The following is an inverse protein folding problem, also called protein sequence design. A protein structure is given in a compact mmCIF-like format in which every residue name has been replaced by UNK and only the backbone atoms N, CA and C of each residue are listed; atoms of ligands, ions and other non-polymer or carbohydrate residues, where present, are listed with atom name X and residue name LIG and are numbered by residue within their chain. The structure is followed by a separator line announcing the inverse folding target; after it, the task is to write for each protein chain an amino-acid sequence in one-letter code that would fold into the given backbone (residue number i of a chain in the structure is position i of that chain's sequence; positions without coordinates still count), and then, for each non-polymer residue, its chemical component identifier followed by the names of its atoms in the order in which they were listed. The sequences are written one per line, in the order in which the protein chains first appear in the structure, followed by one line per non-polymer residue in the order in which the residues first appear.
data_IF_230142391208
#
_entry.id   IF_230142391208
#
_cell.length_a   1.000
_cell.length_b   1.000
_cell.length_c   1.000
_cell.angle_alpha   90.00
_cell.angle_beta   90.00
_cell.angle_gamma   90.00
#
_symmetry.space_group_name_H-M   'P 1'
#
loop_
_entity.id
_entity.type
_entity.pdbx_description
1 polymer ?
#
# COMPACT_ATOMS: atom_id res chain seq x y z
N UNK A 1 -32.64 8.08 -14.49
CA UNK A 1 -32.12 7.78 -13.47
C UNK A 1 -32.41 5.85 -12.93
N UNK A 2 -31.61 4.68 -12.86
CA UNK A 2 -31.88 3.60 -12.42
C UNK A 2 -31.43 3.34 -11.06
N UNK A 3 -31.56 3.54 -10.20
CA UNK A 3 -31.06 3.00 -8.81
C UNK A 3 -31.10 2.31 -8.45
N UNK A 4 -30.09 0.62 -8.66
CA UNK A 4 -30.28 -0.55 -8.21
C UNK A 4 -29.65 -0.68 -6.74
N UNK A 5 -30.55 -1.26 -5.80
CA UNK A 5 -29.95 -1.27 -4.46
C UNK A 5 -29.47 -2.72 -4.56
N UNK A 6 -28.39 -2.91 -3.88
CA UNK A 6 -27.68 -3.86 -3.76
C UNK A 6 -28.14 -4.18 -2.53
N UNK A 7 -28.73 -6.07 -2.66
CA UNK A 7 -29.38 -6.46 -1.36
C UNK A 7 -28.17 -7.66 -1.14
N UNK A 8 -27.47 -7.42 -0.44
CA UNK A 8 -26.66 -8.04 0.81
C UNK A 8 -27.34 -9.62 1.14
N UNK A 9 -27.38 -10.71 1.06
CA UNK A 9 -28.20 -11.94 1.64
C UNK A 9 -27.18 -11.90 3.12
N UNK A 10 -27.71 -11.58 4.06
CA UNK A 10 -27.18 -12.46 5.32
C UNK A 10 -27.30 -13.97 5.58
N UNK A 11 -26.02 -14.59 5.47
CA UNK A 11 -26.13 -15.69 5.65
C UNK A 11 -25.53 -15.57 7.60
N UNK A 12 -26.80 -16.67 7.92
CA UNK A 12 -27.24 -16.84 8.90
C UNK A 12 -25.80 -17.79 10.11
N UNK A 13 -24.95 -17.26 10.87
CA UNK A 13 -24.34 -18.06 11.95
C UNK A 13 -25.03 -17.78 13.30
N UNK A 14 -25.57 -19.59 13.16
CA UNK A 14 -25.76 -19.66 14.13
C UNK A 14 -25.28 -20.20 15.73
N UNK A 15 -25.27 -19.60 16.59
CA UNK A 15 -25.42 -20.25 17.87
C UNK A 15 -24.66 -21.09 18.42
N UNK A 16 -23.78 -21.41 19.08
CA UNK A 16 -23.48 -22.71 20.02
C UNK A 16 -22.69 -22.08 21.27
N UNK A 17 -23.57 -22.17 22.26
CA UNK A 17 -23.32 -22.41 23.60
C UNK A 17 -22.47 -22.12 24.41
N UNK A 18 -22.24 -21.23 25.86
CA UNK A 18 -21.86 -21.47 26.70
C UNK A 18 -22.51 -21.79 27.78
N UNK A 19 -21.52 -23.31 27.91
CA UNK A 19 -21.65 -23.86 29.54
C UNK A 19 -20.96 -24.33 30.02
N UNK A 20 -20.31 -24.14 31.26
CA UNK A 20 -19.57 -25.34 32.31
C UNK A 20 -18.36 -25.85 32.39
N UNK A 21 -17.51 -25.53 33.28
CA UNK A 21 -17.22 -25.71 34.06
C UNK A 21 -15.79 -25.24 34.66
N UNK A 22 -16.47 -24.66 35.94
CA UNK A 22 -14.99 -23.99 37.44
C UNK A 22 -13.81 -25.37 37.79
N UNK A 23 -13.10 -24.64 38.12
CA UNK A 23 -12.23 -24.49 38.83
C UNK A 23 -11.47 -26.29 39.67
N UNK A 24 -10.53 -26.59 39.34
CA UNK A 24 -9.73 -27.46 40.31
C UNK A 24 -8.50 -27.82 39.56
N UNK A 25 -6.78 -27.53 40.07
CA UNK A 25 -6.07 -27.58 41.10
C UNK A 25 -5.61 -28.22 41.76
N UNK A 26 -4.02 -28.74 40.91
CA UNK A 26 -3.25 -29.64 42.31
C UNK A 26 -2.11 -29.77 41.48
N UNK A 27 -0.62 -29.76 42.12
CA UNK A 27 0.37 -29.93 41.48
C UNK A 27 0.91 -31.27 41.32
N UNK A 28 1.90 -31.64 40.42
CA UNK A 28 3.03 -32.29 40.64
C UNK A 28 4.50 -32.30 40.12
N UNK A 29 5.46 -32.25 41.20
CA UNK A 29 6.77 -31.93 41.21
C UNK A 29 7.33 -32.83 39.84
N UNK A 30 8.59 -32.56 39.13
CA UNK A 30 9.96 -33.28 38.97
C UNK A 30 10.74 -32.52 38.12
N UNK A 31 11.98 -32.46 38.69
CA UNK A 31 13.76 -32.17 38.19
C UNK A 31 14.04 -32.29 37.65
N UNK A 32 15.14 -31.02 37.03
CA UNK A 32 16.41 -31.30 37.91
C UNK A 32 17.34 -31.22 36.88
N UNK A 33 18.56 -30.46 36.70
CA UNK A 33 19.23 -30.72 35.73
C UNK A 33 20.43 -28.74 35.80
N UNK A 34 20.71 -28.04 36.69
CA UNK A 34 22.03 -26.90 36.41
C UNK A 34 23.15 -28.04 36.09
N UNK A 35 24.16 -27.41 35.69
CA UNK A 35 25.43 -27.61 36.07
C UNK A 35 26.76 -27.22 34.97
N UNK A 36 27.52 -26.46 36.01
CA UNK A 36 28.33 -25.38 36.01
C UNK A 36 29.79 -25.42 35.21
N UNK A 37 30.09 -24.09 34.64
CA UNK A 37 31.92 -23.85 34.74
C UNK A 37 32.18 -22.68 33.75
N UNK A 38 32.91 -21.85 33.78
CA UNK A 38 33.33 -21.38 34.92
C UNK A 38 33.70 -19.71 33.72
N UNK A 39 33.96 -18.61 34.62
CA UNK A 39 34.55 -17.50 34.32
C UNK A 39 36.68 -17.28 34.09
N UNK A 40 36.58 -16.56 33.39
CA UNK A 40 38.15 -15.83 33.45
C UNK A 40 39.15 -16.02 31.97
N UNK A 41 39.48 -14.80 30.95
CA UNK A 41 39.53 -13.81 31.19
C UNK A 41 40.01 -12.97 30.15
N UNK A 42 38.96 -12.09 29.43
CA UNK A 42 39.65 -10.64 28.67
C UNK A 42 40.54 -10.79 27.40
N UNK A 43 39.81 -9.85 26.25
CA UNK A 43 40.59 -9.48 25.51
C UNK A 43 40.08 -9.69 24.14
N UNK A 44 38.80 -8.71 23.45
CA UNK A 44 38.49 -7.53 22.79
C UNK A 44 39.11 -7.42 21.23
N UNK A 45 38.26 -7.43 20.91
CA UNK A 45 37.95 -6.83 19.21
C UNK A 45 36.47 -6.56 18.62
N UNK A 46 36.12 -5.50 18.73
CA UNK A 46 34.94 -5.54 18.07
C UNK A 46 34.07 -6.26 17.41
N UNK A 47 32.52 -6.48 17.86
CA UNK A 47 31.26 -6.20 17.02
C UNK A 47 30.88 -6.43 15.77
N UNK A 48 30.35 -7.78 16.05
CA UNK A 48 29.43 -8.20 14.75
C UNK A 48 28.67 -8.95 15.63
N UNK A 49 27.48 -8.31 15.88
CA UNK A 49 26.34 -9.95 16.50
C UNK A 49 25.21 -8.99 16.89
N UNK A 50 24.56 -7.83 16.70
CA UNK A 50 23.44 -7.45 17.45
C UNK A 50 22.52 -6.46 16.81
N UNK A 51 22.09 -7.13 15.66
CA UNK A 51 20.97 -6.41 14.74
C UNK A 51 19.68 -7.41 14.53
N UNK A 52 19.92 -8.91 15.47
CA UNK A 52 18.78 -9.72 15.68
C UNK A 52 18.17 -10.00 17.18
N UNK A 53 18.31 -8.90 18.16
CA UNK A 53 17.81 -8.57 19.10
C UNK A 53 17.27 -6.80 19.33
N UNK A 54 16.93 -6.00 18.11
CA UNK A 54 16.17 -5.10 18.20
C UNK A 54 15.19 -5.47 17.26
N UNK A 55 14.64 -6.39 16.70
CA UNK A 55 13.79 -6.65 16.41
C UNK A 55 11.95 -7.57 17.07
N UNK A 56 12.67 -7.62 18.47
CA UNK A 56 12.33 -8.42 19.84
C UNK A 56 12.03 -7.69 20.75
N UNK A 57 12.35 -6.13 20.77
CA UNK A 57 12.30 -5.37 22.33
C UNK A 57 11.38 -4.11 22.16
N UNK A 58 10.29 -4.13 21.58
CA UNK A 58 9.47 -2.51 21.45
C UNK A 58 8.40 -3.19 22.00
N UNK A 59 8.24 -4.70 22.96
CA UNK A 59 6.49 -4.68 23.79
C UNK A 59 7.10 -4.65 25.38
N UNK A 60 6.44 -3.57 26.14
CA UNK A 60 6.08 -3.28 27.03
C UNK A 60 7.17 -2.72 27.79
N UNK A 61 7.39 -1.17 27.55
CA UNK A 61 7.26 -0.79 28.86
C UNK A 61 5.99 0.76 28.94
N UNK A 62 5.16 -0.16 29.72
CA UNK A 62 4.40 1.12 29.85
C UNK A 62 4.63 2.48 30.74
N UNK A 63 3.91 3.69 30.53
CA UNK A 63 3.26 4.02 31.25
C UNK A 63 3.30 5.72 31.38
N UNK A 64 2.38 6.28 30.49
CA UNK A 64 1.55 7.41 31.50
C UNK A 64 0.58 7.86 30.35
N UNK A 65 -0.88 7.74 30.76
CA UNK A 65 -1.60 8.03 31.02
C UNK A 65 -2.78 8.45 29.53
N UNK A 66 -3.79 7.61 29.73
CA UNK A 66 -4.94 8.44 28.84
C UNK A 66 -5.50 7.72 27.65
N UNK A 67 -5.88 6.39 27.54
CA UNK A 67 -7.29 5.54 26.58
C UNK A 67 -7.23 6.22 25.27
N UNK A 68 -7.35 5.26 24.20
CA UNK A 68 -8.21 5.13 23.38
C UNK A 68 -7.94 3.78 22.68
N UNK A 69 -9.26 3.02 22.54
CA UNK A 69 -9.05 1.57 22.11
C UNK A 69 -8.67 1.63 20.63
N UNK A 70 -8.13 2.00 19.94
CA UNK A 70 -8.70 1.31 18.85
C UNK A 70 -7.86 0.18 18.46
N UNK A 71 -9.03 -0.55 18.05
CA UNK A 71 -9.20 -2.02 17.72
C UNK A 71 -8.56 -2.01 16.52
N UNK A 72 -6.78 -1.74 16.36
CA UNK A 72 -5.78 -1.84 15.16
C UNK A 72 -6.30 -3.79 14.40
N UNK A 73 -7.18 -4.01 13.77
CA UNK A 73 -6.99 -5.03 13.08
C UNK A 73 -6.49 -5.23 11.72
N UNK A 74 -5.13 -5.92 12.30
CA UNK A 74 -3.71 -6.11 11.55
C UNK A 74 -4.41 -6.73 10.34
N UNK A 75 -4.49 -6.10 9.34
CA UNK A 75 -5.28 -6.35 7.86
C UNK A 75 -4.21 -7.84 7.50
N UNK A 76 -3.96 -8.73 7.73
CA UNK A 76 -2.98 -9.72 7.20
C UNK A 76 -3.79 -9.76 5.50
N UNK A 77 -2.70 -9.48 4.84
CA UNK A 77 -3.44 -10.09 3.29
C UNK A 77 -2.72 -10.98 2.84
N UNK A 78 -3.26 -12.07 2.74
CA UNK A 78 -3.08 -13.22 2.07
C UNK A 78 -3.01 -13.16 0.64
N UNK A 79 -1.50 -12.65 0.20
CA UNK A 79 -0.78 -12.57 -1.31
C UNK A 79 -0.91 -14.38 -2.07
N UNK A 80 -2.02 -14.78 -1.97
CA UNK A 80 -2.39 -15.96 -2.38
C UNK A 80 -3.77 -15.43 -3.26
N UNK A 81 -3.74 -15.02 -4.50
CA UNK A 81 -4.84 -14.86 -5.71
C UNK A 81 -3.66 -14.26 -6.81
N UNK A 82 -2.57 -14.63 -7.39
CA UNK A 82 -2.46 -14.23 -8.84
C UNK A 82 -3.21 -14.65 -9.84
N UNK A 83 -4.62 -14.03 -9.67
CA UNK A 83 -5.67 -14.08 -10.59
C UNK A 83 -4.77 -14.02 -11.93
N UNK A 84 -4.85 -14.71 -13.06
CA UNK A 84 -3.58 -14.53 -14.32
C UNK A 84 -4.52 -13.06 -15.09
N UNK A 85 -4.27 -12.33 -14.84
CA UNK A 85 -4.14 -11.12 -15.70
C UNK A 85 -2.82 -11.22 -16.60
N UNK A 86 -3.07 -10.90 -17.88
CA UNK A 86 -1.81 -10.46 -18.59
C UNK A 86 -1.22 -9.27 -18.14
N UNK A 87 -0.42 -9.38 -17.24
CA UNK A 87 0.96 -8.55 -16.95
C UNK A 87 1.42 -7.75 -18.60
N UNK A 88 0.68 -6.51 -18.75
CA UNK A 88 1.02 -5.80 -20.37
C UNK A 88 2.55 -5.98 -19.97
N UNK A 89 3.15 -7.10 -20.58
CA UNK A 89 4.55 -7.06 -20.79
C UNK A 89 5.11 -6.03 -21.94
N UNK A 90 4.25 -5.21 -21.76
CA UNK A 90 4.47 -3.95 -22.54
C UNK A 90 5.40 -2.50 -21.15
N UNK A 91 6.10 -3.20 -20.15
CA UNK A 91 7.35 -1.96 -20.10
C UNK A 91 8.37 -2.43 -20.87
N UNK A 92 8.56 -2.47 -22.25
CA UNK A 92 8.84 -2.06 -22.90
C UNK A 92 9.95 -1.15 -22.75
N UNK A 93 11.10 -1.52 -21.60
CA UNK A 93 11.90 -0.24 -20.87
C UNK A 93 12.63 -0.79 -19.66
N UNK A 94 12.10 -1.25 -18.83
CA UNK A 94 12.42 -1.59 -17.57
C UNK A 94 13.59 -2.82 -17.82
N UNK A 95 14.82 -2.33 -18.12
CA UNK A 95 15.59 -3.40 -18.05
C UNK A 95 16.50 -4.33 -17.12
N UNK A 96 16.18 -5.34 -16.84
CA UNK A 96 16.29 -5.91 -15.86
C UNK A 96 17.61 -6.17 -15.33
N UNK A 97 18.70 -5.39 -16.24
CA UNK A 97 20.19 -5.80 -16.10
C UNK A 97 20.53 -4.65 -15.25
N UNK A 98 19.76 -4.09 -14.52
CA UNK A 98 20.22 -3.48 -13.09
C UNK A 98 21.43 -2.18 -13.72
N UNK A 99 20.82 -1.77 -14.86
CA UNK A 99 21.48 -0.08 -15.11
C UNK A 99 21.31 1.11 -14.55
N UNK A 100 21.00 0.80 -13.41
CA UNK A 100 20.62 1.94 -12.28
C UNK A 100 21.37 2.94 -12.24
N UNK A 101 21.14 4.42 -12.19
CA UNK A 101 22.01 5.46 -12.51
C UNK A 101 21.46 6.34 -10.90
N UNK A 102 22.25 7.13 -10.14
CA UNK A 102 22.13 8.19 -8.99
C UNK A 102 22.07 9.28 -9.33
N UNK A 103 21.12 10.35 -9.37
CA UNK A 103 20.90 11.44 -9.47
C UNK A 103 20.55 12.34 -7.98
N UNK A 104 21.01 13.04 -6.66
CA UNK A 104 20.90 13.52 -6.03
C UNK A 104 19.97 12.38 -5.14
N UNK A 105 18.91 12.25 -4.55
CA UNK A 105 18.17 11.77 -3.24
C UNK A 105 17.55 10.32 -4.25
N UNK A 106 17.79 10.75 -5.72
CA UNK A 106 17.03 9.24 -6.60
C UNK A 106 17.88 8.79 -6.99
N UNK A 107 17.83 7.19 -6.93
CA UNK A 107 18.22 6.46 -8.28
C UNK A 107 17.38 6.21 -9.63
N UNK A 108 17.50 6.21 -10.18
CA UNK A 108 16.92 5.98 -11.95
C UNK A 108 17.31 5.28 -13.10
N UNK A 109 16.23 4.44 -13.83
CA UNK A 109 16.68 3.50 -14.63
C UNK A 109 16.47 4.69 -16.21
N UNK A 110 17.09 4.66 -17.15
CA UNK A 110 16.79 4.93 -18.54
C UNK A 110 16.03 4.09 -19.35
N UNK A 111 15.06 4.54 -19.73
CA UNK A 111 14.43 3.87 -21.50
C UNK A 111 15.05 4.39 -21.90
N UNK A 112 15.76 3.41 -22.84
CA UNK A 112 16.08 3.21 -24.66
C UNK A 112 15.16 3.88 -25.88
N UNK A 113 13.99 2.86 -25.26
CA UNK A 113 13.00 3.35 -26.36
C UNK A 113 12.38 4.49 -26.42
N UNK A 114 11.76 4.84 -25.16
CA UNK A 114 10.90 6.50 -25.05
C UNK A 114 12.01 7.65 -24.60
N UNK A 115 13.10 7.40 -25.03
CA UNK A 115 14.38 8.65 -24.24
C UNK A 115 14.20 9.42 -23.51
N UNK A 116 13.49 8.16 -22.16
CA UNK A 116 13.18 9.01 -20.63
C UNK A 116 13.94 8.18 -19.76
N UNK A 117 13.24 8.80 -18.47
CA UNK A 117 13.72 8.29 -16.91
C UNK A 117 12.66 7.85 -16.42
N UNK A 118 12.79 6.58 -15.48
CA UNK A 118 11.93 5.67 -13.92
C UNK A 118 13.11 6.26 -13.42
N UNK A 119 12.13 6.69 -12.21
CA UNK A 119 12.41 6.65 -10.65
C UNK A 119 12.14 5.64 -10.33
N UNK A 120 13.52 4.52 -9.91
CA UNK A 120 13.49 3.24 -9.35
C UNK A 120 13.53 3.41 -7.30
N UNK A 121 13.81 4.47 -7.04
CA UNK A 121 14.21 4.75 -5.95
C UNK A 121 14.52 5.51 -5.15
N UNK A 122 13.88 6.31 -4.02
CA UNK A 122 13.99 7.88 -3.02
C UNK A 122 15.14 7.32 -2.08
N UNK A 123 15.86 7.78 -1.94
CA UNK A 123 16.63 7.90 -0.78
C UNK A 123 17.03 8.94 -0.21
N UNK A 124 16.09 10.23 -0.06
CA UNK A 124 16.32 10.82 0.44
C UNK A 124 15.47 11.12 1.56
N UNK A 125 15.30 12.60 2.32
CA UNK A 125 15.02 12.86 3.66
C UNK A 125 13.70 13.92 4.13
N UNK A 126 13.46 14.21 2.52
CA UNK A 126 12.20 14.95 2.58
C UNK A 126 10.64 14.74 2.84
N UNK A 127 9.90 15.63 3.70
CA UNK A 127 8.76 14.80 3.58
C UNK A 127 7.81 15.64 2.78
N UNK A 128 8.03 16.97 2.42
CA UNK A 128 6.86 17.46 1.35
C UNK A 128 8.05 17.06 0.06
N UNK A 129 7.57 16.29 -0.65
CA UNK A 129 8.85 15.85 -2.40
C UNK A 129 7.87 16.36 -3.70
N UNK A 130 8.60 17.36 -4.16
CA UNK A 130 8.62 17.71 -5.52
C UNK A 130 9.42 16.86 -5.96
N UNK A 131 8.81 16.05 -6.66
CA UNK A 131 9.62 14.85 -7.98
C UNK A 131 9.98 15.65 -9.27
N UNK A 132 11.42 15.64 -9.43
CA UNK A 132 12.18 16.11 -10.37
C UNK A 132 11.32 16.17 -11.89
N UNK A 133 10.78 16.33 -12.60
CA UNK A 133 10.77 16.41 -13.91
C UNK A 133 11.43 15.93 -15.02
N UNK A 134 12.89 15.79 -14.76
CA UNK A 134 14.14 15.67 -15.55
C UNK A 134 15.13 15.04 -14.45
N UNK A 135 15.35 13.59 -14.89
CA UNK A 135 16.82 12.94 -14.33
C UNK A 135 17.95 13.48 -15.52
N UNK A 136 18.92 14.37 -14.70
CA UNK A 136 19.84 14.95 -15.74
C UNK A 136 19.18 15.78 -16.88
N UNK A 137 19.26 14.92 -17.99
CA UNK A 137 19.15 15.52 -19.18
C UNK A 137 17.95 14.66 -19.57
N UNK A 138 17.31 13.65 -19.29
CA UNK A 138 16.34 13.07 -19.63
C UNK A 138 14.77 13.52 -18.98
N UNK A 139 13.72 13.80 -19.84
CA UNK A 139 12.42 13.51 -19.09
C UNK A 139 12.51 12.90 -18.53
N UNK A 140 11.56 12.75 -17.31
CA UNK A 140 10.62 12.11 -16.24
C UNK A 140 9.65 11.29 -17.10
N UNK A 141 9.72 10.16 -17.21
CA UNK A 141 8.36 9.29 -17.96
C UNK A 141 7.49 8.32 -17.30
N UNK A 142 7.92 8.24 -16.24
CA UNK A 142 7.31 7.31 -15.02
C UNK A 142 7.95 7.17 -13.55
N UNK A 143 7.15 7.01 -12.56
CA UNK A 143 7.82 6.53 -11.18
C UNK A 143 7.97 4.50 -11.20
N UNK A 144 8.96 3.83 -10.71
CA UNK A 144 9.05 2.40 -10.94
C UNK A 144 8.48 2.19 -9.67
N UNK A 145 8.46 0.62 -9.66
CA UNK A 145 7.93 0.00 -8.82
C UNK A 145 8.82 0.30 -7.40
N UNK A 146 7.50 0.12 -6.00
CA UNK A 146 8.53 0.40 -4.85
C UNK A 146 9.39 1.86 -4.49
N UNK A 147 8.97 2.49 -5.41
CA UNK A 147 9.95 3.78 -5.66
C UNK A 147 9.75 4.90 -4.55
N UNK A 148 9.32 4.81 -3.46
CA UNK A 148 8.80 5.46 -2.38
C UNK A 148 8.10 4.23 -1.27
N UNK A 149 8.38 3.14 -1.58
CA UNK A 149 8.06 2.34 -0.44
C UNK A 149 8.64 2.70 0.80
N UNK A 150 9.76 2.62 0.97
CA UNK A 150 11.30 2.46 1.81
C UNK A 150 10.80 3.63 2.38
N UNK A 151 10.91 5.04 2.30
CA UNK A 151 10.24 6.32 2.71
C UNK A 151 9.01 6.87 3.25
N UNK A 152 7.90 5.50 2.91
CA UNK A 152 6.62 5.92 2.78
C UNK A 152 5.73 6.52 3.96
N UNK A 153 6.69 6.10 5.08
CA UNK A 153 6.31 6.57 6.78
C UNK A 153 6.40 8.26 6.90
N UNK A 154 7.28 8.76 6.16
CA UNK A 154 7.58 10.33 6.24
C UNK A 154 7.49 10.91 5.21
N UNK A 155 6.81 10.94 3.75
CA UNK A 155 6.26 11.49 2.82
C UNK A 155 4.57 12.04 3.56
N UNK A 156 4.61 13.18 3.95
CA UNK A 156 3.25 13.88 3.83
C UNK A 156 2.52 14.92 2.58
N UNK A 157 3.53 15.03 2.09
CA UNK A 157 2.94 15.51 0.52
C UNK A 157 3.77 15.24 -0.75
N UNK A 158 3.31 15.03 -2.10
CA UNK A 158 3.80 14.48 -3.16
C UNK A 158 3.45 15.46 -4.34
N UNK A 159 4.16 16.30 -4.97
CA UNK A 159 4.35 16.91 -5.94
C UNK A 159 5.13 16.22 -7.66
N UNK A 160 4.07 15.35 -8.25
CA UNK A 160 4.32 14.97 -9.74
C UNK A 160 4.62 15.74 -10.77
N UNK A 161 5.52 15.91 -11.09
CA UNK A 161 5.93 16.64 -12.69
C UNK A 161 4.83 16.54 -14.07
N UNK A 162 4.34 17.41 -14.52
CA UNK A 162 3.94 16.96 -15.85
C UNK A 162 4.88 16.06 -16.71
N UNK A 163 4.13 15.14 -17.62
CA UNK A 163 4.82 14.02 -18.68
C UNK A 163 4.68 12.73 -17.92
N UNK A 164 4.86 12.62 -16.69
CA UNK A 164 4.51 11.13 -16.65
C UNK A 164 3.98 10.20 -17.26
N UNK A 165 3.86 9.22 -17.70
CA UNK A 165 2.95 8.08 -17.85
C UNK A 165 2.37 7.23 -17.58
N UNK A 166 3.16 7.12 -16.48
CA UNK A 166 3.14 5.51 -16.00
C UNK A 166 3.66 5.67 -14.15
N UNK A 167 2.29 4.92 -13.36
CA UNK A 167 2.93 5.03 -11.90
C UNK A 167 3.34 3.58 -11.40
N UNK A 168 4.32 2.87 -11.12
CA UNK A 168 3.69 1.47 -10.98
C UNK A 168 3.97 1.19 -9.77
N UNK A 169 3.70 -0.31 -9.52
CA UNK A 169 3.90 -1.40 -8.27
C UNK A 169 4.32 -1.05 -6.70
N UNK A 170 2.91 -0.70 -6.16
CA UNK A 170 3.25 -0.22 -4.94
C UNK A 170 3.97 0.77 -4.62
N UNK A 171 4.46 2.05 -5.63
CA UNK A 171 4.81 3.13 -5.65
C UNK A 171 5.20 4.16 -4.71
N UNK A 172 3.64 3.91 -3.61
CA UNK A 172 3.33 4.69 -2.95
C UNK A 172 2.97 4.34 -1.75
N UNK A 173 2.67 2.50 -1.96
CA UNK A 173 2.10 1.87 -0.79
C UNK A 173 2.81 2.56 0.62
N UNK A 174 2.08 2.32 1.41
CA UNK A 174 2.12 2.59 2.69
C UNK A 174 2.04 4.05 3.15
N UNK A 175 1.92 4.97 2.45
CA UNK A 175 2.25 6.57 2.66
C UNK A 175 1.07 6.81 3.14
N UNK A 176 0.87 6.53 4.77
CA UNK A 176 0.03 7.12 5.55
C UNK A 176 -0.25 8.02 6.54
N UNK A 177 0.90 9.12 5.47
CA UNK A 177 0.90 10.67 5.71
C UNK A 177 0.22 11.92 4.63
N UNK A 178 0.04 11.57 3.76
CA UNK A 178 -0.16 12.13 2.61
C UNK A 178 -2.18 12.38 2.72
N UNK A 179 -2.45 13.10 2.50
CA UNK A 179 -3.69 13.37 2.81
C UNK A 179 -4.49 13.71 1.23
N UNK A 180 -3.92 14.63 0.53
CA UNK A 180 -4.07 14.76 -1.49
C UNK A 180 -3.13 14.16 -2.17
N UNK A 181 -3.82 13.76 -3.20
CA UNK A 181 -2.50 13.28 -4.51
C UNK A 181 -3.46 13.89 -5.61
N UNK A 182 -2.57 14.30 -6.72
CA UNK A 182 -2.77 15.02 -7.78
C UNK A 182 -2.38 14.17 -8.94
N UNK A 183 -2.58 13.44 -9.45
CA UNK A 183 -2.47 12.89 -10.46
C UNK A 183 -2.36 13.47 -11.75
N UNK A 184 -0.91 13.62 -12.52
CA UNK A 184 -0.62 14.40 -13.73
C UNK A 184 -1.52 14.25 -14.89
N UNK A 185 -2.11 14.89 -15.76
CA UNK A 185 -2.56 14.51 -17.40
C UNK A 185 -1.13 13.65 -17.68
N UNK A 186 -1.69 13.10 -18.41
CA UNK A 186 -0.64 12.13 -19.38
C UNK A 186 -0.68 10.73 -18.43
N UNK A 187 -0.77 10.70 -17.19
CA UNK A 187 -0.45 8.86 -16.64
C UNK A 187 -1.83 8.49 -17.07
N UNK A 188 -1.47 7.18 -17.70
CA UNK A 188 -2.55 5.96 -18.50
C UNK A 188 -2.36 4.79 -17.30
N UNK A 189 -1.90 4.50 -16.51
CA UNK A 189 -2.12 3.37 -14.92
C UNK A 189 -1.62 3.76 -14.50
N UNK A 190 -2.46 2.92 -13.42
CA UNK A 190 -2.11 2.81 -11.67
C UNK A 190 -2.00 1.69 -11.54
N UNK A 191 -0.94 1.09 -10.98
CA UNK A 191 -0.24 0.14 -10.89
C UNK A 191 -1.05 -0.83 -9.77
N UNK A 192 -0.96 -2.30 -9.70
CA UNK A 192 -1.27 -3.06 -8.87
C UNK A 192 -0.40 -2.38 -7.45
N UNK A 193 -1.19 -1.74 -5.96
CA UNK A 193 -1.09 -1.58 -5.33
C UNK A 193 -0.40 -0.43 -5.31
N UNK A 194 -0.35 1.04 -6.01
CA UNK A 194 0.63 1.71 -6.15
C UNK A 194 0.11 2.79 -4.47
N UNK A 195 -1.19 2.69 -4.19
CA UNK A 195 -1.30 3.73 -2.90
C UNK A 195 -1.67 2.61 -2.07
N UNK A 196 -1.69 1.33 -1.75
CA UNK A 196 -2.31 0.30 -1.20
C UNK A 196 -1.71 0.97 0.50
N UNK A 197 -2.98 1.28 1.77
CA UNK A 197 -2.64 1.48 2.54
C UNK A 197 -2.07 2.77 2.78
N UNK A 198 -2.50 3.45 1.93
CA UNK A 198 -2.61 5.49 2.01
C UNK A 198 -4.14 5.62 3.13
N UNK A 199 -3.75 5.06 4.19
CA UNK A 199 -4.89 5.78 5.23
C UNK A 199 -5.29 6.94 5.07
N UNK A 200 -4.41 8.02 5.72
CA UNK A 200 -4.53 9.12 5.88
C UNK A 200 -5.30 10.18 4.06
N UNK A 201 -5.19 9.38 3.03
CA UNK A 201 -5.50 9.96 1.86
C UNK A 201 -6.82 10.27 1.69
N UNK A 202 -7.30 11.28 1.90
CA UNK A 202 -8.73 11.94 2.20
C UNK A 202 -9.09 12.09 0.55
N UNK A 203 -8.12 12.36 -0.55
CA UNK A 203 -8.73 13.33 -2.03
C UNK A 203 -7.75 12.88 -2.56
N UNK A 204 -8.09 12.11 -3.59
CA UNK A 204 -7.28 11.56 -5.03
C UNK A 204 -8.33 12.88 -6.42
N UNK A 205 -6.89 13.13 -7.11
CA UNK A 205 -7.35 13.65 -8.36
C UNK A 205 -6.93 12.69 -9.45
N UNK A 206 -8.14 11.99 -10.21
CA UNK A 206 -7.55 11.38 -11.37
C UNK A 206 -7.88 12.09 -12.89
N UNK A 207 -6.78 12.07 -13.83
CA UNK A 207 -7.41 12.43 -14.61
C UNK A 207 -8.27 12.10 -16.00
N UNK A 208 -8.43 12.39 -17.26
CA UNK A 208 -9.68 11.42 -17.48
C UNK A 208 -8.31 10.34 -18.81
N UNK A 209 -6.87 10.95 -18.57
CA UNK A 209 -6.04 10.16 -19.15
C UNK A 209 -5.76 8.52 -18.83
N UNK A 210 -5.98 8.42 -17.41
CA UNK A 210 -6.29 7.10 -16.98
C UNK A 210 -6.99 6.20 -17.48
N UNK A 211 -6.45 5.05 -18.06
CA UNK A 211 -7.76 4.13 -18.41
C UNK A 211 -7.83 2.90 -17.27
N UNK A 212 -6.90 1.89 -16.39
CA UNK A 212 -6.57 1.53 -15.91
C UNK A 212 -6.50 1.58 -14.86
N UNK A 213 -7.09 0.69 -13.84
CA UNK A 213 -6.62 0.64 -12.34
C UNK A 213 -6.46 -0.80 -11.81
N UNK A 214 -4.92 -1.05 -11.01
CA UNK A 214 -4.71 -2.13 -11.06
C UNK A 214 -5.32 -2.75 -9.82
N UNK A 215 -4.87 -3.95 -9.25
CA UNK A 215 -5.56 -5.06 -8.35
C UNK A 215 -4.80 -4.30 -6.88
N UNK A 216 -5.72 -4.17 -6.25
CA UNK A 216 -5.47 -3.20 -4.63
C UNK A 216 -4.97 -2.11 -4.97
N UNK A 217 -4.82 -1.03 -5.85
CA UNK A 217 -4.23 -0.11 -6.53
C UNK A 217 -4.84 1.07 -5.09
N UNK A 218 -6.23 0.96 -4.37
CA UNK A 218 -6.25 2.08 -3.53
C UNK A 218 -6.74 1.10 -2.00
N UNK A 219 -6.62 -0.05 -1.75
CA UNK A 219 -6.88 -0.91 -0.91
C UNK A 219 -6.60 -0.23 0.62
N UNK A 220 -7.67 -0.38 1.74
CA UNK A 220 -6.85 0.13 3.04
C UNK A 220 -6.97 1.64 2.81
N UNK A 221 -6.99 2.57 1.71
CA UNK A 221 -7.23 3.92 1.73
C UNK A 221 -8.51 4.47 2.97
N UNK A 222 -8.67 4.13 4.09
CA UNK A 222 -9.29 4.53 5.17
C UNK A 222 -10.37 5.66 5.28
N UNK A 223 -9.57 6.68 4.76
CA UNK A 223 -9.57 7.78 4.86
C UNK A 223 -10.82 8.80 3.59
N UNK A 224 -10.06 7.89 2.55
CA UNK A 224 -10.47 8.14 1.23
C UNK A 224 -12.39 8.28 1.03
N UNK A 225 -12.76 9.52 0.79
CA UNK A 225 -14.62 10.11 0.93
C UNK A 225 -14.88 10.04 -0.12
N UNK A 226 -14.27 10.61 -1.67
CA UNK A 226 -14.57 10.26 -2.86
C UNK A 226 -13.64 10.48 -3.84
N UNK A 227 -13.96 9.36 -5.19
CA UNK A 227 -13.20 9.54 -6.13
C UNK A 227 -14.13 9.22 -7.39
N UNK A 228 -13.52 10.26 -8.46
CA UNK A 228 -14.00 10.02 -9.88
C UNK A 228 -13.05 10.18 -10.88
N UNK A 229 -13.70 8.77 -11.59
CA UNK A 229 -12.98 8.77 -12.86
C UNK A 229 -13.47 9.12 -14.34
N UNK A 230 -12.36 9.10 -15.02
CA UNK A 230 -12.92 9.89 -16.42
C UNK A 230 -13.40 8.99 -17.13
N UNK A 231 -14.09 9.49 -18.30
CA UNK A 231 -14.73 8.50 -19.15
C UNK A 231 -13.89 7.31 -20.23
N UNK A 232 -12.66 7.58 -19.98
CA UNK A 232 -12.04 6.26 -20.99
C UNK A 232 -11.52 5.51 -19.58
N UNK A 233 -11.78 5.78 -18.67
CA UNK A 233 -11.53 4.65 -17.60
C UNK A 233 -12.31 3.13 -18.09
N UNK A 234 -11.48 1.98 -18.57
CA UNK A 234 -11.91 0.74 -19.09
C UNK A 234 -11.47 -0.91 -18.11
N UNK A 235 -10.57 -0.26 -17.32
CA UNK A 235 -9.99 -1.31 -16.50
C UNK A 235 -10.33 -0.85 -14.56
N UNK A 236 -10.96 -2.04 -13.96
CA UNK A 236 -10.87 -1.95 -12.47
C UNK A 236 -9.82 -3.20 -11.99
N UNK A 237 -9.30 -3.23 -11.03
CA UNK A 237 -8.40 -4.40 -10.90
C UNK A 237 -9.52 -5.21 -9.90
N UNK A 238 -9.07 -6.30 -9.51
CA UNK A 238 -9.42 -7.06 -7.98
C UNK A 238 -9.41 -5.84 -6.72
N UNK A 239 -9.94 -6.04 -6.13
CA UNK A 239 -10.13 -5.30 -4.43
C UNK A 239 -9.42 -3.96 -4.37
N UNK A 240 -9.69 -3.16 -5.42
CA UNK A 240 -9.14 -2.04 -6.01
C UNK A 240 -9.21 -0.98 -5.14
N UNK A 241 -10.73 -0.72 -4.41
CA UNK A 241 -11.00 -0.01 -3.33
C UNK A 241 -11.20 -0.89 -1.85
N UNK A 242 -10.34 -2.25 -1.83
CA UNK A 242 -10.57 -2.97 -0.65
C UNK A 242 -10.69 -2.15 1.08
N UNK A 243 -11.76 -2.04 1.62
CA UNK A 243 -11.67 -1.70 2.73
C UNK A 243 -11.52 0.00 2.97
N UNK A 244 -11.94 0.35 1.74
CA UNK A 244 -11.93 2.03 2.20
C UNK A 244 -13.50 2.48 2.81
N UNK A 245 -12.92 2.41 4.33
CA UNK A 245 -13.94 2.55 4.87
C UNK A 245 -14.98 4.17 5.07
N UNK A 246 -14.30 4.65 4.94
CA UNK A 246 -15.05 6.17 4.31
C UNK A 246 -15.45 6.86 3.19
N UNK A 247 -15.40 5.67 2.00
CA UNK A 247 -15.71 6.14 1.01
C UNK A 247 -17.05 5.89 0.20
N UNK A 248 -17.65 7.31 0.62
CA UNK A 248 -19.06 7.53 0.28
C UNK A 248 -19.61 7.58 -0.99
N UNK A 249 -18.79 7.93 -1.95
CA UNK A 249 -18.99 8.34 -3.76
C UNK A 249 -18.27 7.59 -4.70
N UNK A 250 -18.42 7.18 -5.55
CA UNK A 250 -17.15 6.52 -6.40
C UNK A 250 -18.25 6.96 -7.81
N UNK A 251 -17.83 7.74 -8.54
CA UNK A 251 -18.18 8.28 -10.17
C UNK A 251 -17.18 7.37 -11.15
N UNK A 252 -17.98 6.83 -11.97
CA UNK A 252 -17.12 5.65 -12.12
C UNK A 252 -17.86 6.42 -14.39
N UNK A 253 -17.10 5.48 -15.37
CA UNK A 253 -18.54 5.46 -17.08
C UNK A 253 -19.29 4.47 -16.66
N UNK A 254 -20.00 4.83 -17.79
CA UNK A 254 -20.54 4.18 -18.27
C UNK A 254 -20.56 2.63 -18.72
N UNK A 255 -20.87 1.57 -18.46
CA UNK A 255 -20.62 0.13 -18.98
C UNK A 255 -19.14 -0.29 -19.04
N UNK A 256 -18.51 0.29 -17.95
CA UNK A 256 -16.91 -0.11 -17.44
C UNK A 256 -17.46 -1.65 -16.50
N UNK A 257 -16.40 -2.61 -16.50
CA UNK A 257 -16.73 -3.71 -16.12
C UNK A 257 -16.17 -3.75 -14.28
N UNK A 258 -16.88 -3.80 -13.13
CA UNK A 258 -16.80 -3.72 -11.54
C UNK A 258 -16.52 -5.15 -11.43
N UNK A 259 -15.28 -6.05 -10.93
CA UNK A 259 -15.10 -7.02 -10.52
C UNK A 259 -15.22 -6.82 -8.88
N UNK A 260 -16.55 -8.46 -8.33
CA UNK A 260 -17.51 -8.28 -7.04
C UNK A 260 -16.46 -7.80 -5.80
N UNK A 261 -15.37 -7.64 -6.08
CA UNK A 261 -14.51 -7.49 -4.88
C UNK A 261 -13.72 -6.72 -5.11
N UNK A 262 -13.78 -5.72 -5.98
CA UNK A 262 -13.37 -3.63 -5.87
C UNK A 262 -13.83 -3.17 -4.94
N UNK A 263 -15.01 -3.21 -4.27
CA UNK A 263 -15.39 -2.50 -3.22
C UNK A 263 -15.93 -3.16 -1.90
N UNK A 264 -14.98 -4.22 -1.63
CA UNK A 264 -15.19 -4.95 -0.29
C UNK A 264 -14.85 -4.53 0.76
N UNK A 265 -15.52 -4.61 2.06
CA UNK A 265 -15.17 -3.58 2.81
C UNK A 265 -15.29 -2.18 3.11
N UNK A 266 -15.88 -1.69 1.71
CA UNK A 266 -16.43 0.08 1.77
C UNK A 266 -17.61 -0.33 2.77
N UNK A 267 -18.19 1.28 2.95
CA UNK A 267 -19.26 1.62 3.32
C UNK A 267 -20.11 0.88 2.70
N UNK A 268 -21.49 0.47 3.84
CA UNK A 268 -22.85 0.05 2.81
C UNK A 268 -23.77 1.21 2.69
N UNK A 269 -22.87 2.54 3.20
CA UNK A 269 -23.61 3.26 2.11
C UNK A 269 -23.20 3.97 0.88
N UNK A 270 -21.97 3.65 0.25
CA UNK A 270 -21.08 3.24 -0.66
C UNK A 270 -22.00 3.89 -1.86
N UNK A 271 -22.62 5.02 -2.67
CA UNK A 271 -22.85 5.55 -3.52
C UNK A 271 -22.11 5.31 -5.01
N UNK A 272 -22.20 4.26 -5.76
CA UNK A 272 -21.67 4.27 -7.22
C UNK A 272 -22.44 4.94 -8.77
N UNK A 273 -22.15 5.81 -8.84
CA UNK A 273 -22.37 6.74 -9.78
C UNK A 273 -21.85 6.26 -11.35
N UNK A 274 -22.86 5.77 -12.11
CA UNK A 274 -22.37 5.44 -13.53
C UNK A 274 -22.96 7.05 -14.20
N UNK A 275 -21.71 7.01 -14.94
CA UNK A 275 -21.82 8.53 -16.31
C UNK A 275 -21.55 8.09 -17.34
#
# INVERSE_FOLDING_TARGET
MKTLPVTFSALEYHSLNESSRKKQGVDFLGFVGYNKNSLHRKGAVHTHRRWWAIFLALILVFCSAAAAEDDDEEFEFDDDDSGGFEYFDDLSGFDERNNNQEAGDYTYQLNEEEDGAFIVKYHGEDSDLVVPDHMESYPLIGIGDHAFEDFAANITSVQLPEGITWIGVQSFATCDRITEMVIPEGVIRLDDRCFLGCKTLEKITIPDSVTSIGDMAFAVCMSLKEITFGPNLEHIGANAFQACQALERVTLPAGIEIPETAFLGCSPDLEIIMK
#
